data_IF_618502510538
#
_entry.id   IF_618502510538
#
_cell.length_a   1.000
_cell.length_b   1.000
_cell.length_c   1.000
_cell.angle_alpha   90.00
_cell.angle_beta   90.00
_cell.angle_gamma   90.00
#
_symmetry.space_group_name_H-M   'P 1'
#
loop_
_entity.id
_entity.type
_entity.pdbx_description
1 polymer ?
#
# COMPACT_ATOMS: atom_id res chain seq x y z
N UNK A 1 22.33 25.31 10.57
CA UNK A 1 21.32 25.25 11.32
C UNK A 1 20.78 23.54 11.64
N UNK A 2 19.78 23.40 12.67
CA UNK A 2 19.89 22.15 12.81
C UNK A 2 19.59 21.18 11.51
N UNK A 3 20.06 19.86 11.44
CA UNK A 3 19.48 19.37 10.29
C UNK A 3 17.72 18.75 10.73
N UNK A 4 16.63 18.49 10.30
CA UNK A 4 15.74 17.88 10.41
C UNK A 4 15.60 16.92 9.75
N UNK A 5 16.17 15.96 9.64
CA UNK A 5 16.13 14.82 9.25
C UNK A 5 14.90 13.52 9.01
N UNK A 6 14.40 13.80 8.11
CA UNK A 6 13.27 12.23 8.35
C UNK A 6 13.89 11.22 7.82
N UNK A 7 14.30 10.66 8.82
CA UNK A 7 15.38 9.15 8.29
C UNK A 7 14.53 8.22 8.04
N UNK A 8 14.66 8.01 6.81
CA UNK A 8 13.60 7.07 6.03
C UNK A 8 14.43 5.87 6.24
N UNK A 9 14.63 4.92 6.89
CA UNK A 9 15.13 4.13 7.87
C UNK A 9 14.75 2.44 7.91
N UNK A 10 15.64 1.31 7.26
CA UNK A 10 14.39 0.11 7.82
C UNK A 10 14.81 -0.12 9.22
N UNK A 11 13.88 -0.07 9.70
CA UNK A 11 13.68 -0.37 11.15
C UNK A 11 13.89 -1.99 11.62
N UNK A 12 14.00 -2.16 12.49
CA UNK A 12 14.59 -3.46 13.05
C UNK A 12 13.42 -3.82 13.79
N UNK A 13 12.87 -5.20 14.18
CA UNK A 13 11.72 -5.69 14.96
C UNK A 13 11.78 -5.56 16.38
N UNK A 14 12.72 -4.64 17.06
CA UNK A 14 12.59 -4.68 18.83
C UNK A 14 12.46 -3.43 18.72
N UNK A 15 12.20 -2.28 17.79
CA UNK A 15 11.69 -0.74 18.01
C UNK A 15 10.21 -0.60 18.27
N UNK A 16 9.47 -2.23 17.60
CA UNK A 16 7.92 -1.84 17.29
C UNK A 16 7.50 -1.96 17.99
N UNK A 17 7.89 -2.63 19.65
CA UNK A 17 6.93 -2.69 20.47
C UNK A 17 6.04 -1.79 21.81
N UNK A 18 6.91 -0.71 21.42
CA UNK A 18 6.12 0.32 22.28
C UNK A 18 5.09 1.82 21.72
N UNK A 19 4.87 1.50 20.73
CA UNK A 19 4.14 2.79 19.54
C UNK A 19 2.78 2.75 19.22
N UNK A 20 2.23 3.40 20.92
CA UNK A 20 1.13 3.77 21.14
C UNK A 20 1.19 4.96 20.09
N UNK A 21 0.53 5.30 19.21
CA UNK A 21 0.43 6.08 18.09
C UNK A 21 -0.75 7.15 18.15
N UNK A 22 -0.44 8.48 19.01
CA UNK A 22 -1.19 9.10 19.49
C UNK A 22 -1.01 10.58 18.48
N UNK A 23 -0.15 10.48 17.70
CA UNK A 23 0.07 12.04 16.41
C UNK A 23 -1.20 11.83 15.55
N UNK A 24 -1.36 12.86 14.96
CA UNK A 24 -1.81 12.96 13.83
C UNK A 24 -1.02 13.82 12.82
N UNK A 25 -1.58 13.84 11.48
CA UNK A 25 -1.05 13.73 10.10
C UNK A 25 -1.78 14.78 9.28
N UNK A 26 -1.27 16.09 9.54
CA UNK A 26 -1.59 17.14 8.59
C UNK A 26 -0.56 17.05 7.54
N UNK A 27 -1.80 17.21 6.41
CA UNK A 27 -1.12 17.13 5.40
C UNK A 27 -1.45 18.18 4.48
N UNK A 28 -1.06 18.96 3.34
CA UNK A 28 -1.35 19.88 2.87
C UNK A 28 -0.86 19.70 1.20
N UNK A 29 -1.71 20.33 0.46
CA UNK A 29 -1.24 20.56 -1.14
C UNK A 29 -1.72 21.67 -1.53
N UNK A 30 -0.82 22.32 -3.03
CA UNK A 30 -1.39 23.36 -3.25
C UNK A 30 -2.17 22.83 -4.42
N UNK A 31 -2.95 23.72 -4.80
CA UNK A 31 -3.60 23.89 -6.13
C UNK A 31 -2.89 24.23 -7.84
N UNK A 32 -2.71 24.03 -8.53
CA UNK A 32 -1.87 24.69 -9.88
C UNK A 32 -2.99 25.79 -10.34
N UNK A 33 -3.10 26.77 -10.52
CA UNK A 33 -3.74 28.07 -10.84
C UNK A 33 -5.62 28.20 -10.92
N UNK A 34 -5.84 29.18 -10.86
CA UNK A 34 -5.86 30.46 -10.60
C UNK A 34 -4.96 30.76 -9.20
N UNK A 35 -6.04 30.31 -8.22
CA UNK A 35 -5.60 30.73 -6.84
C UNK A 35 -4.37 30.47 -5.83
N UNK A 36 -3.55 29.45 -6.48
CA UNK A 36 -2.23 28.62 -6.02
C UNK A 36 -2.73 28.67 -4.53
N UNK A 37 -3.91 27.64 -4.47
CA UNK A 37 -4.12 27.72 -2.47
C UNK A 37 -4.40 26.93 -1.99
N UNK A 38 -3.18 26.81 -0.90
CA UNK A 38 -2.80 25.28 -0.15
C UNK A 38 -4.34 25.01 0.64
N UNK A 39 -4.53 23.88 0.36
CA UNK A 39 -5.19 23.34 0.65
C UNK A 39 -4.87 21.98 1.97
N UNK A 40 -5.00 22.31 3.14
CA UNK A 40 -4.78 21.23 4.01
C UNK A 40 -6.11 20.19 4.49
N UNK A 41 -5.72 19.11 5.00
CA UNK A 41 -6.28 18.16 5.68
C UNK A 41 -5.84 17.71 6.93
N UNK A 42 -5.99 17.85 8.68
CA UNK A 42 -5.66 16.87 9.55
C UNK A 42 -6.50 15.94 9.08
N UNK A 43 -5.44 14.16 8.70
CA UNK A 43 -5.50 13.17 8.91
C UNK A 43 -5.46 13.09 10.19
N UNK A 44 -6.59 12.11 10.99
CA UNK A 44 -6.35 11.42 12.05
C UNK A 44 -5.51 9.93 12.05
N UNK A 45 -5.94 9.22 13.16
CA UNK A 45 -5.62 7.80 12.34
C UNK A 45 -6.71 7.45 11.57
N UNK A 46 -5.42 7.09 10.29
CA UNK A 46 -5.82 6.67 8.59
C UNK A 46 -6.55 7.45 8.03
N UNK A 47 -7.68 8.26 8.13
CA UNK A 47 -8.09 9.03 6.65
C UNK A 47 -6.99 8.42 5.46
N UNK A 48 -7.49 8.23 4.31
CA UNK A 48 -6.80 7.42 2.76
C UNK A 48 -7.02 8.72 2.67
N UNK A 49 -5.53 9.06 1.97
CA UNK A 49 -5.86 10.75 1.05
C UNK A 49 -4.61 10.05 -0.51
N UNK A 50 -5.24 10.35 -1.23
CA UNK A 50 -4.70 10.22 -2.41
C UNK A 50 -4.28 11.72 -3.38
N UNK A 51 -2.92 11.34 -3.69
CA UNK A 51 -1.72 12.76 -4.58
C UNK A 51 -1.84 12.36 -5.77
N UNK A 52 -2.44 12.98 -6.91
CA UNK A 52 -2.56 12.69 -8.38
C UNK A 52 -0.99 12.69 -8.47
N UNK A 53 -0.50 12.44 -9.63
CA UNK A 53 0.77 11.74 -9.88
C UNK A 53 1.24 13.50 -10.29
N UNK A 54 2.28 14.04 -9.93
CA UNK A 54 2.57 15.32 -10.03
C UNK A 54 2.10 16.22 -9.01
N UNK A 55 1.39 16.13 -8.04
CA UNK A 55 0.96 17.08 -7.03
C UNK A 55 1.86 17.21 -5.86
N UNK A 56 1.95 18.77 -6.22
CA UNK A 56 3.26 19.21 -4.77
C UNK A 56 2.38 18.97 -3.46
N UNK A 57 3.03 18.26 -2.83
CA UNK A 57 2.16 17.99 -1.47
C UNK A 57 3.37 17.69 0.08
N UNK A 58 2.85 17.82 0.93
CA UNK A 58 3.70 17.99 2.42
C UNK A 58 2.98 16.87 3.17
N UNK A 59 3.63 15.86 4.12
CA UNK A 59 3.14 15.73 5.47
C UNK A 59 3.54 16.05 6.75
N UNK A 60 3.01 16.07 7.51
CA UNK A 60 3.64 16.89 9.34
C UNK A 60 2.76 16.61 10.08
N UNK A 61 3.02 15.66 11.07
CA UNK A 61 2.66 15.24 12.44
C UNK A 61 2.96 16.50 13.25
N UNK A 62 1.69 16.75 13.70
CA UNK A 62 1.20 18.16 14.72
C UNK A 62 0.64 17.50 15.82
N UNK A 63 0.93 16.29 16.13
CA UNK A 63 0.53 15.77 17.42
C UNK A 63 2.08 15.90 18.42
N UNK A 64 1.78 15.75 19.53
CA UNK A 64 3.12 15.52 20.71
C UNK A 64 3.35 13.39 20.93
N UNK A 65 2.72 12.83 20.12
CA UNK A 65 2.93 11.33 19.89
C UNK A 65 3.24 11.08 18.20
N UNK A 66 4.05 10.04 18.33
CA UNK A 66 4.53 9.38 16.96
C UNK A 66 3.14 9.77 16.30
N UNK A 67 3.43 9.48 14.72
CA UNK A 67 2.35 8.97 14.03
C UNK A 67 3.39 8.19 12.57
N UNK A 68 1.77 7.19 12.60
CA UNK A 68 3.31 6.04 11.25
C UNK A 68 1.69 5.87 10.47
N UNK A 69 2.53 6.25 8.63
CA UNK A 69 1.51 6.25 7.49
C UNK A 69 2.24 5.06 6.79
N UNK A 70 1.71 4.45 6.05
CA UNK A 70 1.76 3.67 4.59
C UNK A 70 1.28 4.28 3.50
N UNK A 71 2.65 4.88 2.63
CA UNK A 71 2.63 5.24 1.11
C UNK A 71 2.61 4.06 0.19
N UNK A 72 1.43 4.05 -0.71
CA UNK A 72 1.55 3.20 -1.95
C UNK A 72 1.38 3.98 -3.10
N UNK A 73 2.26 3.66 -4.30
CA UNK A 73 2.99 4.93 -4.98
C UNK A 73 3.11 3.86 -6.46
N UNK A 74 1.80 4.43 -7.57
CA UNK A 74 1.22 3.94 -8.45
C UNK A 74 2.60 3.72 -9.39
N UNK A 75 3.85 3.76 -9.75
CA UNK A 75 5.20 3.54 -10.23
C UNK A 75 6.11 3.44 -9.18
N UNK A 76 6.86 1.91 -9.73
CA UNK A 76 8.27 1.53 -9.22
C UNK A 76 9.19 2.93 -9.31
N UNK A 77 9.24 3.59 -10.19
CA UNK A 77 10.11 5.01 -9.87
C UNK A 77 9.35 5.80 -9.67
N UNK A 78 8.92 6.43 -8.54
CA UNK A 78 7.79 7.62 -8.26
C UNK A 78 8.56 8.43 -8.08
N UNK A 79 9.61 8.52 -8.35
CA UNK A 79 10.79 10.02 -8.06
C UNK A 79 10.58 10.59 -6.81
N UNK A 80 11.43 10.97 -5.84
CA UNK A 80 11.29 11.99 -4.87
C UNK A 80 11.87 13.53 -5.63
N UNK A 81 10.81 14.47 -6.14
CA UNK A 81 11.39 15.45 -5.96
C UNK A 81 10.83 16.09 -4.98
N UNK A 82 11.97 16.14 -3.73
CA UNK A 82 11.67 17.36 -3.47
C UNK A 82 12.09 18.57 -3.57
N UNK A 83 11.44 19.42 -3.33
CA UNK A 83 11.29 20.82 -4.64
C UNK A 83 12.72 22.05 -4.25
N UNK A 84 13.19 21.68 -2.55
CA UNK A 84 14.50 22.78 -1.95
C UNK A 84 15.49 21.68 -3.02
N UNK A 85 15.79 20.62 -2.93
CA UNK A 85 16.59 19.54 -3.39
C UNK A 85 16.75 19.72 -4.66
N UNK A 86 15.89 19.97 -5.55
CA UNK A 86 15.93 20.09 -7.56
C UNK A 86 15.96 21.32 -7.61
N UNK A 87 15.47 22.23 -6.72
CA UNK A 87 15.50 24.08 -7.04
C UNK A 87 16.75 24.55 -7.07
N UNK A 88 17.46 24.04 -5.35
CA UNK A 88 18.39 24.83 -4.86
C UNK A 88 20.18 23.94 -5.62
N UNK A 89 20.01 22.53 -5.85
CA UNK A 89 20.83 21.41 -5.60
C UNK A 89 20.72 20.66 -6.59
N UNK A 90 20.53 20.96 -8.17
CA UNK A 90 20.86 20.35 -9.25
C UNK A 90 22.43 20.08 -9.27
N UNK A 91 22.96 19.03 -10.16
CA UNK A 91 24.44 19.05 -10.05
C UNK A 91 24.53 18.86 -11.97
N UNK A 92 25.34 20.29 -12.97
CA UNK A 92 25.40 21.21 -12.23
C UNK A 92 24.88 21.89 -11.61
N UNK A 93 24.72 23.04 -10.41
CA UNK A 93 24.05 23.46 -9.80
C UNK A 93 23.45 24.71 -10.49
N UNK A 94 22.27 24.92 -10.71
CA UNK A 94 21.66 26.22 -11.38
C UNK A 94 22.21 27.93 -11.01
N UNK A 95 22.22 28.66 -11.84
CA UNK A 95 23.30 29.60 -11.13
C UNK A 95 22.58 30.65 -9.68
N UNK A 96 22.67 31.09 -8.81
CA UNK A 96 22.94 31.68 -7.48
C UNK A 96 22.30 32.90 -7.90
N UNK A 97 22.74 33.23 -9.26
CA UNK A 97 22.18 34.92 -9.38
C UNK A 97 20.53 34.57 -10.22
N UNK A 98 20.35 33.23 -10.81
CA UNK A 98 18.79 32.82 -11.37
C UNK A 98 18.06 32.60 -10.02
N UNK A 99 18.41 31.94 -9.11
CA UNK A 99 18.16 31.46 -7.94
C UNK A 99 17.69 32.55 -7.08
N UNK A 100 18.59 33.49 -6.98
CA UNK A 100 18.64 34.52 -5.81
C UNK A 100 16.70 35.65 -7.08
N UNK A 101 17.03 35.27 -8.11
CA UNK A 101 15.91 36.44 -9.53
C UNK A 101 14.73 35.62 -8.85
N UNK A 102 14.69 34.39 -8.77
CA UNK A 102 13.59 33.41 -8.79
C UNK A 102 12.95 33.37 -7.65
N UNK A 103 13.94 32.88 -6.58
CA UNK A 103 13.15 32.56 -5.13
C UNK A 103 13.59 33.52 -4.08
N UNK A 104 14.62 34.56 -4.52
CA UNK A 104 15.25 35.83 -3.41
C UNK A 104 15.78 34.60 -2.01
N UNK A 105 16.27 33.34 -2.11
CA UNK A 105 17.23 32.62 -0.85
C UNK A 105 17.70 32.09 -1.77
N UNK A 106 18.80 30.97 -1.39
CA UNK A 106 19.90 29.95 -2.05
C UNK A 106 19.93 28.56 -1.01
N UNK A 107 20.35 27.80 -1.40
CA UNK A 107 20.83 26.60 -1.24
C UNK A 107 19.56 24.97 -0.93
N UNK A 108 20.04 23.36 -0.96
CA UNK A 108 20.15 22.31 -1.53
C UNK A 108 19.79 21.04 -1.61
N UNK A 109 19.83 20.07 -2.03
CA UNK A 109 20.16 18.77 -2.86
C UNK A 109 20.02 17.74 -2.76
N UNK A 110 19.58 17.00 -3.88
CA UNK A 110 18.40 15.49 -4.21
C UNK A 110 20.14 14.39 -4.66
N UNK A 111 18.57 13.49 -4.42
CA UNK A 111 17.68 12.25 -4.89
C UNK A 111 17.56 10.66 -5.01
N UNK A 112 16.06 10.32 -5.75
CA UNK A 112 16.18 9.03 -6.66
C UNK A 112 15.89 7.49 -6.69
N UNK A 113 14.92 6.74 -7.11
CA UNK A 113 14.67 5.36 -7.95
C UNK A 113 13.91 4.35 -6.36
N UNK A 114 13.61 2.86 -6.95
CA UNK A 114 13.44 2.58 -7.80
C UNK A 114 11.96 1.04 -7.21
N UNK A 115 11.20 0.59 -7.43
CA UNK A 115 10.66 -1.21 -7.85
C UNK A 115 9.30 -1.26 -7.47
N UNK A 116 8.88 -1.96 -9.12
CA UNK A 116 7.14 -2.26 -9.32
C UNK A 116 6.22 -1.23 -9.54
N UNK A 117 5.62 -1.34 -8.20
CA UNK A 117 4.62 -0.84 -7.68
C UNK A 117 5.32 -0.47 -6.46
N UNK A 118 5.84 0.87 -5.76
CA UNK A 118 6.01 1.14 -4.03
C UNK A 118 5.23 1.10 -2.73
N UNK A 119 5.65 0.13 -1.80
CA UNK A 119 4.95 0.81 -0.85
C UNK A 119 6.13 1.21 0.45
N UNK A 120 5.88 2.53 1.20
CA UNK A 120 6.93 3.14 2.37
C UNK A 120 5.91 3.05 3.00
N UNK A 121 6.77 2.70 4.41
CA UNK A 121 6.40 3.13 5.64
C UNK A 121 7.38 4.40 5.91
N UNK A 122 6.29 5.45 6.47
CA UNK A 122 6.85 6.75 6.78
C UNK A 122 5.91 6.47 8.91
N UNK A 123 7.61 7.05 9.52
CA UNK A 123 7.40 7.37 10.93
C UNK A 123 7.56 8.62 11.58
N UNK A 124 6.62 9.38 11.42
CA UNK A 124 7.11 10.92 11.98
C UNK A 124 7.47 11.11 13.82
N UNK A 125 8.25 11.06 14.20
CA UNK A 125 8.36 11.82 14.67
C UNK A 125 7.44 13.04 16.06
N UNK A 126 7.16 13.01 16.76
CA UNK A 126 6.37 14.27 16.91
C UNK A 126 7.00 15.76 16.99
N UNK A 127 5.58 16.31 16.12
CA UNK A 127 6.45 17.74 14.71
C UNK A 127 6.84 17.41 13.90
N UNK A 128 7.97 16.11 13.52
CA UNK A 128 8.89 15.44 12.59
C UNK A 128 7.44 16.12 10.81
N UNK A 129 8.49 16.00 9.80
CA UNK A 129 8.16 16.64 8.76
C UNK A 129 8.50 16.00 7.61
N UNK A 130 7.88 15.33 6.42
CA UNK A 130 8.20 14.82 5.22
C UNK A 130 7.63 16.18 4.42
N UNK A 131 8.89 17.25 3.74
CA UNK A 131 9.10 18.03 3.26
C UNK A 131 8.26 18.23 1.74
N UNK A 132 8.35 19.50 1.46
CA UNK A 132 7.13 19.72 0.32
C UNK A 132 8.16 18.91 -1.20
N UNK A 133 7.20 18.19 -1.56
CA UNK A 133 7.59 17.19 -2.25
C UNK A 133 6.56 17.02 -3.33
N UNK A 134 6.97 15.92 -4.72
CA UNK A 134 6.26 15.48 -5.60
C UNK A 134 6.89 14.32 -6.18
N UNK A 135 6.14 13.67 -6.40
CA UNK A 135 6.12 12.43 -7.21
C UNK A 135 5.95 12.26 -8.83
N UNK A 136 7.15 12.75 -9.68
CA UNK A 136 6.81 12.86 -11.05
C UNK A 136 6.73 11.65 -12.55
N UNK A 137 6.23 10.69 -11.68
CA UNK A 137 6.25 9.49 -12.13
C UNK A 137 5.15 8.46 -11.32
N UNK A 138 4.70 8.69 -9.91
CA UNK A 138 3.41 8.00 -9.78
C UNK A 138 2.30 8.88 -9.13
N UNK A 139 0.83 8.02 -9.04
CA UNK A 139 0.49 8.35 -7.60
C UNK A 139 0.46 7.79 -6.56
N UNK A 140 0.53 8.64 -5.42
CA UNK A 140 0.59 8.40 -3.82
C UNK A 140 -0.81 8.26 -3.49
N UNK A 141 -1.05 6.60 -2.63
CA UNK A 141 -2.80 6.23 -2.01
C UNK A 141 -1.95 6.67 -0.63
N UNK A 142 -1.88 7.87 0.16
CA UNK A 142 -1.51 8.19 1.39
C UNK A 142 -2.41 7.34 2.70
N UNK A 143 -2.04 6.33 3.79
CA UNK A 143 -2.51 5.99 4.55
C UNK A 143 -2.20 5.86 5.75
N UNK A 144 -2.72 6.82 6.65
CA UNK A 144 -1.80 6.36 8.37
C UNK A 144 -3.04 5.21 8.36
N UNK A 145 -2.49 4.79 9.80
CA UNK A 145 -2.97 3.57 10.51
C UNK A 145 -4.22 3.52 10.89
N UNK A 146 -5.44 3.66 10.12
CA UNK A 146 -7.04 3.70 10.68
C UNK A 146 -8.09 4.48 9.81
N UNK A 147 -8.58 3.92 8.58
CA UNK A 147 -9.63 4.94 8.06
C UNK A 147 -10.59 3.39 7.24
N UNK A 148 -11.02 4.26 5.97
CA UNK A 148 -11.70 2.79 5.28
C UNK A 148 -11.00 1.37 5.38
N UNK A 149 -9.97 1.36 5.96
CA UNK A 149 -9.05 0.68 6.27
C UNK A 149 -9.26 0.55 7.96
N UNK A 150 -9.96 1.17 9.05
CA UNK A 150 -9.47 1.39 10.69
C UNK A 150 -10.30 0.49 11.01
N UNK A 151 -11.60 -0.14 10.98
CA UNK A 151 -12.24 -0.79 11.33
C UNK A 151 -12.03 -2.54 10.77
N UNK A 152 -11.49 -3.24 12.39
CA UNK A 152 -11.28 -5.02 11.65
C UNK A 152 -12.51 -5.02 11.09
N UNK A 153 -12.33 -6.01 9.93
CA UNK A 153 -13.30 -7.10 8.89
C UNK A 153 -14.32 -7.77 9.52
N UNK A 154 -15.56 -8.18 9.51
CA UNK A 154 -15.96 -9.69 10.15
C UNK A 154 -14.94 -10.76 10.27
N UNK A 155 -14.58 -11.10 10.76
CA UNK A 155 -13.78 -12.38 10.89
C UNK A 155 -15.14 -13.69 11.22
N UNK A 156 -16.05 -13.03 11.89
CA UNK A 156 -16.75 -14.12 12.22
C UNK A 156 -17.68 -14.97 10.78
N UNK A 157 -17.04 -15.94 9.87
CA UNK A 157 -17.87 -16.38 9.07
C UNK A 157 -16.44 -17.56 8.49
N UNK A 158 -16.77 -18.96 7.63
CA UNK A 158 -16.11 -19.92 7.63
C UNK A 158 -14.94 -19.90 6.90
N UNK A 159 -14.01 -18.58 6.24
CA UNK A 159 -13.03 -18.74 5.87
C UNK A 159 -12.41 -18.38 7.49
N UNK A 160 -12.47 -17.04 8.27
CA UNK A 160 -12.17 -16.82 9.30
C UNK A 160 -11.38 -15.37 8.61
N UNK A 161 -11.50 -14.83 7.95
CA UNK A 161 -11.20 -13.38 7.45
C UNK A 161 -12.02 -12.78 6.75
N UNK A 162 -11.65 -11.76 6.37
CA UNK A 162 -12.58 -10.48 5.83
C UNK A 162 -11.77 -9.42 5.21
N UNK A 163 -11.46 -9.36 3.63
CA UNK A 163 -10.62 -8.83 2.80
C UNK A 163 -11.44 -6.89 2.32
N UNK A 164 -10.98 -6.05 3.19
CA UNK A 164 -11.69 -4.88 3.42
C UNK A 164 -10.97 -3.85 2.31
N UNK A 165 -11.82 -3.56 0.59
CA UNK A 165 -10.92 -3.15 -0.30
C UNK A 165 -11.32 -1.81 -0.05
N UNK A 166 -9.93 -0.68 -1.17
CA UNK A 166 -10.52 0.59 -1.14
C UNK A 166 -10.17 0.53 -3.03
N UNK A 167 -11.01 0.04 -3.72
CA UNK A 167 -11.15 0.44 -5.49
C UNK A 167 -11.19 1.20 -5.77
N UNK A 168 -11.20 1.78 -7.19
CA UNK A 168 -11.89 2.74 -7.54
C UNK A 168 -13.51 2.78 -7.66
N UNK A 169 -14.22 2.03 -7.01
CA UNK A 169 -15.62 1.99 -7.03
C UNK A 169 -16.04 2.25 -5.50
N UNK A 170 -14.61 2.23 -4.64
CA UNK A 170 -14.53 2.75 -2.94
C UNK A 170 -14.56 3.95 -2.87
N UNK A 171 -13.46 4.39 -3.48
CA UNK A 171 -12.52 5.66 -3.29
C UNK A 171 -12.71 6.08 -4.83
N UNK A 172 -13.45 7.08 -5.66
CA UNK A 172 -13.46 7.47 -6.96
C UNK A 172 -12.24 8.34 -7.44
N UNK A 173 -11.89 8.78 -6.54
CA UNK A 173 -10.45 9.37 -6.99
C UNK A 173 -9.03 8.48 -6.96
N UNK A 174 -9.30 7.24 -7.08
CA UNK A 174 -8.49 6.42 -7.70
C UNK A 174 -8.31 6.12 -9.09
N UNK A 175 -9.86 6.87 -9.71
CA UNK A 175 -9.97 6.88 -11.11
C UNK A 175 -8.82 7.45 -11.91
N UNK A 176 -8.30 6.43 -13.29
CA UNK A 176 -7.84 6.56 -14.09
C UNK A 176 -6.02 6.48 -13.46
N UNK A 177 -5.69 6.67 -12.03
CA UNK A 177 -4.38 6.33 -11.10
C UNK A 177 -3.73 5.07 -11.15
N UNK A 178 -4.50 3.67 -11.87
CA UNK A 178 -3.53 2.38 -11.24
C UNK A 178 -3.41 1.84 -10.35
N UNK A 179 -3.97 2.05 -8.95
CA UNK A 179 -3.54 1.66 -7.85
C UNK A 179 -4.50 1.68 -6.77
N UNK A 180 -4.55 0.79 -6.57
CA UNK A 180 -5.31 0.21 -4.78
C UNK A 180 -5.01 -0.37 -3.56
N UNK A 181 -5.76 -0.64 -2.67
CA UNK A 181 -5.27 -0.58 -1.22
C UNK A 181 -6.41 -1.79 -0.77
N UNK A 182 -6.14 -2.75 0.18
CA UNK A 182 -7.31 -2.91 1.01
C UNK A 182 -6.32 -3.76 2.34
N UNK A 183 -7.09 -3.80 3.31
CA UNK A 183 -6.42 -4.37 4.33
C UNK A 183 -7.18 -6.26 4.67
N UNK A 184 -6.58 -6.46 4.88
CA UNK A 184 -7.06 -8.27 5.36
C UNK A 184 -7.15 -8.55 6.66
N UNK A 185 -7.67 -8.86 7.26
CA UNK A 185 -8.13 -9.33 8.88
C UNK A 185 -8.27 -10.54 8.76
N UNK A 186 -7.79 -11.63 9.75
CA UNK A 186 -7.93 -12.70 9.87
C UNK A 186 -7.78 -12.90 11.81
N UNK A 187 -8.76 -14.04 11.95
CA UNK A 187 -9.09 -15.18 13.01
C UNK A 187 -7.97 -15.73 13.08
N UNK A 188 -8.01 -16.10 14.53
CA UNK A 188 -7.09 -17.48 14.54
C UNK A 188 -7.16 -18.24 13.55
N UNK A 189 -6.13 -19.08 12.69
CA UNK A 189 -6.40 -20.21 11.92
C UNK A 189 -6.72 -19.78 10.51
N UNK A 190 -7.33 -18.39 10.40
CA UNK A 190 -8.28 -17.78 9.22
C UNK A 190 -7.28 -17.82 7.83
N UNK A 191 -7.98 -18.34 6.91
CA UNK A 191 -8.00 -17.80 5.83
C UNK A 191 -8.54 -17.33 4.46
N UNK A 192 -7.57 -16.44 3.91
CA UNK A 192 -7.77 -15.70 2.46
C UNK A 192 -7.76 -17.09 1.68
N UNK A 193 -8.79 -17.87 1.11
CA UNK A 193 -8.76 -18.84 0.03
C UNK A 193 -7.84 -18.35 -1.25
N UNK A 194 -7.31 -20.18 -2.04
CA UNK A 194 -6.91 -19.68 -2.98
C UNK A 194 -7.19 -18.96 -4.05
N UNK A 195 -6.88 -17.64 -4.78
CA UNK A 195 -7.37 -16.30 -5.42
C UNK A 195 -6.60 -15.82 -6.43
N UNK A 196 -6.87 -15.08 -7.11
CA UNK A 196 -5.90 -14.76 -8.44
C UNK A 196 -6.32 -12.90 -8.28
N UNK A 197 -5.77 -12.21 -8.87
CA UNK A 197 -6.11 -10.93 -9.33
C UNK A 197 -5.25 -10.14 -10.75
N UNK A 198 -6.58 -10.77 -11.47
CA UNK A 198 -6.19 -10.81 -13.27
C UNK A 198 -5.76 -9.65 -13.26
N UNK A 199 -5.98 -8.17 -13.02
CA UNK A 199 -5.38 -7.08 -13.78
C UNK A 199 -4.15 -6.39 -12.76
N UNK A 200 -4.02 -7.24 -11.61
CA UNK A 200 -2.75 -6.46 -10.66
C UNK A 200 -1.52 -7.45 -9.95
N UNK A 201 -0.52 -6.75 -9.74
CA UNK A 201 0.31 -7.04 -8.63
C UNK A 201 -0.14 -7.05 -7.97
N UNK A 202 -0.02 -7.56 -6.26
CA UNK A 202 -0.28 -7.24 -5.15
C UNK A 202 1.19 -7.10 -4.13
N UNK A 203 1.33 -6.30 -3.23
CA UNK A 203 1.84 -5.96 -2.12
C UNK A 203 1.75 -6.06 -0.64
N UNK A 204 2.39 -7.47 -0.09
CA UNK A 204 1.63 -7.45 1.16
C UNK A 204 2.28 -7.23 2.70
N UNK A 205 2.32 -6.04 3.39
CA UNK A 205 3.03 -5.94 4.63
C UNK A 205 2.05 -6.59 5.60
N UNK A 206 2.91 -7.21 6.84
CA UNK A 206 1.95 -7.41 7.91
C UNK A 206 2.41 -6.37 8.82
N UNK A 207 0.65 -6.00 9.57
CA UNK A 207 0.96 -5.21 10.69
C UNK A 207 0.90 -5.92 11.81
N UNK A 208 0.12 -7.11 12.35
CA UNK A 208 -0.02 -7.51 13.17
C UNK A 208 -0.01 -9.00 13.11
N UNK A 209 0.42 -10.14 13.78
CA UNK A 209 0.22 -11.56 14.13
C UNK A 209 1.23 -12.05 12.94
N UNK A 210 0.82 -13.61 12.71
CA UNK A 210 2.12 -14.08 11.90
C UNK A 210 1.28 -14.58 10.79
N UNK A 211 1.59 -14.80 9.53
CA UNK A 211 0.74 -15.41 8.43
C UNK A 211 1.85 -15.72 7.58
N UNK A 212 1.24 -17.04 7.14
CA UNK A 212 2.05 -17.71 6.20
C UNK A 212 1.21 -17.29 4.82
N UNK A 213 2.58 -17.35 3.64
CA UNK A 213 1.53 -16.76 2.73
C UNK A 213 2.73 -17.89 1.32
N UNK A 214 1.78 -17.96 0.38
CA UNK A 214 2.02 -18.26 -0.64
C UNK A 214 1.71 -18.26 -2.31
N UNK A 215 2.44 -18.61 -3.32
CA UNK A 215 1.54 -18.18 -4.81
C UNK A 215 2.28 -19.67 -5.38
N UNK A 216 1.35 -20.20 -6.40
CA UNK A 216 2.24 -21.41 -7.48
C UNK A 216 1.99 -20.67 -8.63
N UNK A 217 3.68 -21.15 -9.70
CA UNK A 217 3.94 -20.55 -10.48
C UNK A 217 3.19 -21.31 -11.49
N UNK A 218 3.22 -20.70 -13.13
CA UNK A 218 2.56 -21.28 -13.91
C UNK A 218 3.29 -22.50 -14.52
N UNK A 219 2.48 -23.19 -14.98
CA UNK A 219 2.71 -24.61 -15.83
C UNK A 219 4.32 -24.34 -17.05
N UNK A 220 5.12 -25.20 -17.17
CA UNK A 220 4.98 -26.55 -16.71
C UNK A 220 5.57 -26.74 -14.98
N UNK A 221 5.79 -25.91 -14.39
CA UNK A 221 6.30 -26.49 -12.87
C UNK A 221 4.97 -26.35 -11.80
N UNK A 222 4.57 -25.54 -11.83
CA UNK A 222 3.07 -25.30 -10.79
C UNK A 222 4.04 -25.34 -9.29
N UNK A 223 5.45 -24.38 -8.90
CA UNK A 223 5.72 -24.59 -8.10
C UNK A 223 5.27 -23.59 -6.61
N UNK A 224 4.76 -24.33 -6.02
CA UNK A 224 4.62 -23.37 -4.36
C UNK A 224 5.62 -22.35 -4.05
N UNK A 225 5.85 -21.41 -4.07
CA UNK A 225 6.61 -19.96 -3.52
C UNK A 225 6.13 -19.88 -2.15
N UNK A 226 6.16 -19.80 -1.14
CA UNK A 226 5.98 -20.03 0.39
C UNK A 226 6.63 -19.30 1.35
N UNK A 227 6.13 -18.10 2.00
CA UNK A 227 7.27 -17.95 3.29
C UNK A 227 6.01 -17.57 4.70
N UNK A 228 6.76 -17.96 5.45
CA UNK A 228 6.25 -17.24 6.72
C UNK A 228 6.45 -15.68 6.86
N UNK A 229 5.49 -15.14 7.30
CA UNK A 229 6.02 -13.64 7.39
C UNK A 229 5.53 -13.14 8.90
N UNK A 230 5.96 -12.38 9.63
CA UNK A 230 6.02 -11.74 11.03
C UNK A 230 5.83 -10.25 10.77
N UNK A 231 4.82 -9.61 11.67
CA UNK A 231 4.77 -8.07 12.07
C UNK A 231 6.14 -7.26 11.27
N UNK A 232 6.14 -6.28 10.03
CA UNK A 232 6.59 -5.67 9.88
C UNK A 232 7.48 -6.36 8.21
N UNK A 233 6.87 -7.84 7.73
CA UNK A 233 7.54 -8.53 6.65
C UNK A 233 6.53 -7.73 5.45
N UNK A 234 7.36 -8.17 4.21
CA UNK A 234 6.65 -7.77 3.18
C UNK A 234 6.59 -8.99 2.23
N UNK A 235 5.47 -9.20 1.27
CA UNK A 235 5.71 -10.06 0.78
C UNK A 235 4.95 -9.29 -1.05
N UNK A 236 5.49 -10.14 -2.04
CA UNK A 236 4.61 -9.77 -3.75
C UNK A 236 4.38 -10.97 -4.35
N UNK A 237 2.69 -11.00 -4.04
CA UNK A 237 2.00 -11.72 -5.22
C UNK A 237 1.85 -11.40 -6.90
N UNK A 238 2.77 -12.11 -7.58
CA UNK A 238 3.27 -11.86 -9.24
C UNK A 238 1.11 -11.28 -9.98
N UNK A 239 1.36 -11.00 -10.75
CA UNK A 239 0.19 -10.63 -11.54
C UNK A 239 -0.70 -11.43 -11.85
N UNK A 240 -1.87 -12.21 -11.72
CA UNK A 240 -2.22 -13.31 -12.46
C UNK A 240 -2.01 -14.77 -11.85
N UNK A 241 -1.19 -14.97 -10.95
CA UNK A 241 -1.01 -16.28 -10.10
C UNK A 241 -1.63 -16.27 -9.04
N UNK A 242 -2.18 -17.69 -9.01
CA UNK A 242 -2.97 -18.20 -7.65
C UNK A 242 -2.09 -18.56 -6.44
N UNK A 243 -2.63 -17.57 -5.65
CA UNK A 243 -2.18 -17.50 -4.14
C UNK A 243 -3.09 -17.11 -2.87
N UNK A 244 -2.46 -17.79 -1.56
CA UNK A 244 -3.30 -17.72 -0.59
C UNK A 244 -2.55 -16.66 0.56
N UNK A 245 -3.13 -16.62 1.77
CA UNK A 245 -2.58 -15.80 2.85
C UNK A 245 -3.29 -17.06 4.17
N UNK A 246 -2.41 -17.22 5.00
CA UNK A 246 -3.25 -17.96 6.00
C UNK A 246 -2.70 -17.39 7.68
N UNK A 247 -3.52 -17.04 8.59
CA UNK A 247 -3.05 -16.85 10.05
C UNK A 247 -2.76 -18.50 10.73
N UNK A 248 -1.32 -17.87 11.48
CA UNK A 248 -1.14 -19.35 11.50
C UNK A 248 -0.68 -19.58 13.44
N UNK A 249 -0.85 -18.04 13.49
CA UNK A 249 -0.61 -17.35 15.24
C UNK A 249 -2.18 -17.95 15.90
N UNK A 250 -2.09 -17.74 17.24
CA UNK A 250 -2.92 -18.42 18.08
C UNK A 250 -4.03 -16.86 18.71
N UNK A 251 -3.64 -15.70 18.06
CA UNK A 251 -4.54 -14.57 17.76
C UNK A 251 -4.74 -13.64 16.89
N UNK A 252 -5.54 -13.00 16.56
CA UNK A 252 -5.55 -12.20 15.37
C UNK A 252 -4.59 -11.64 14.69
N UNK A 253 -4.56 -11.79 12.95
CA UNK A 253 -3.24 -10.81 12.26
C UNK A 253 -3.93 -10.26 11.42
N UNK A 254 -3.09 -9.28 11.01
CA UNK A 254 -3.35 -7.81 10.23
C UNK A 254 -2.88 -7.65 9.51
N UNK A 255 -2.72 -7.45 7.91
CA UNK A 255 -2.11 -6.96 6.82
C UNK A 255 -2.62 -5.97 6.08
N UNK A 256 -1.88 -4.80 5.45
CA UNK A 256 -2.23 -4.05 4.11
C UNK A 256 -1.71 -4.47 2.76
N UNK A 257 -2.38 -5.07 1.62
CA UNK A 257 -1.90 -4.73 0.59
C UNK A 257 -2.24 -3.79 -0.03
N UNK A 258 -1.34 -3.43 -1.24
CA UNK A 258 -1.37 -2.72 -2.04
C UNK A 258 -1.07 -3.00 -3.49
N UNK A 259 -2.09 -2.92 -4.87
CA UNK A 259 -2.34 -3.73 -5.60
C UNK A 259 -2.04 -2.69 -7.08
N UNK A 260 -1.46 -2.89 -8.18
CA UNK A 260 -0.93 -2.36 -9.36
C UNK A 260 -2.34 -2.04 -10.10
N UNK A 261 -3.22 -1.68 -9.50
CA UNK A 261 -4.60 -1.18 -10.35
C UNK A 261 -5.85 -0.68 -9.61
N UNK A 262 -6.34 0.34 -10.10
CA UNK A 262 -7.31 0.80 -9.51
C UNK A 262 -8.55 -0.10 -9.23
N UNK A 263 -8.86 -1.37 -10.25
CA UNK A 263 -9.72 -2.21 -9.89
C UNK A 263 -8.88 -3.70 -9.96
N UNK A 264 -8.38 -4.25 -9.61
CA UNK A 264 -7.32 -5.47 -9.70
C UNK A 264 -8.15 -6.85 -10.07
N UNK A 265 -9.54 -6.64 -9.54
CA UNK A 265 -10.10 -7.69 -9.77
C UNK A 265 -9.91 -9.00 -8.69
N UNK A 266 -11.07 -9.66 -8.51
CA UNK A 266 -10.24 -11.02 -7.57
C UNK A 266 -11.15 -12.16 -8.20
N UNK A 267 -10.65 -13.59 -8.38
CA UNK A 267 -11.07 -14.68 -8.93
C UNK A 267 -10.93 -15.41 -7.75
N UNK A 268 -11.71 -15.60 -6.41
CA UNK A 268 -11.52 -17.14 -5.74
C UNK A 268 -11.93 -18.11 -6.53
N UNK A 269 -10.46 -19.14 -6.26
CA UNK A 269 -10.65 -20.19 -7.34
C UNK A 269 -12.09 -20.83 -6.74
N UNK A 270 -12.31 -21.41 -5.83
CA UNK A 270 -13.16 -22.14 -5.23
C UNK A 270 -14.78 -21.79 -5.92
N UNK A 271 -15.10 -20.48 -5.49
CA UNK A 271 -16.16 -19.87 -5.87
C UNK A 271 -16.43 -20.06 -7.37
N UNK A 272 -14.91 -19.47 -8.32
CA UNK A 272 -15.11 -19.56 -9.87
C UNK A 272 -15.10 -20.80 -10.35
N UNK A 273 -14.95 -21.90 -9.83
CA UNK A 273 -15.05 -23.44 -10.39
C UNK A 273 -16.44 -24.00 -9.61
N UNK A 274 -16.69 -23.63 -8.59
CA UNK A 274 -17.81 -24.82 -7.66
C UNK A 274 -18.69 -23.44 -7.26
N UNK A 275 -19.01 -22.43 -7.52
CA UNK A 275 -19.75 -21.37 -7.46
C UNK A 275 -19.97 -20.77 -8.50
N UNK A 276 -20.03 -20.81 -9.70
CA UNK A 276 -20.59 -20.25 -10.80
C UNK A 276 -22.05 -20.08 -11.10
N UNK A 277 -22.08 -19.25 -11.79
CA UNK A 277 -23.78 -19.30 -12.26
C UNK A 277 -24.22 -18.75 -13.64
N UNK A 278 -24.16 -19.30 -14.67
CA UNK A 278 -25.07 -21.11 -13.96
C UNK A 278 -23.18 -21.82 -14.21
N UNK A 279 -23.59 -23.25 -13.42
CA UNK A 279 -22.50 -23.88 -12.69
C UNK A 279 -22.09 -24.39 -13.81
N UNK A 280 -20.68 -24.73 -13.81
CA UNK A 280 -20.13 -25.72 -15.01
C UNK A 280 -20.53 -27.00 -14.03
N UNK A 281 -20.91 -27.87 -15.65
CA UNK A 281 -21.70 -29.02 -15.55
C UNK A 281 -20.61 -30.21 -14.72
N UNK A 282 -20.80 -30.94 -13.84
CA UNK A 282 -20.04 -31.82 -13.03
C UNK A 282 -19.20 -32.70 -13.45
N UNK A 283 -19.74 -33.38 -14.94
CA UNK A 283 -19.35 -34.12 -15.65
C UNK A 283 -17.75 -33.76 -16.25
N UNK A 284 -17.72 -32.47 -16.88
CA UNK A 284 -16.87 -31.56 -16.92
C UNK A 284 -15.76 -31.15 -15.63
N UNK A 285 -16.64 -30.64 -14.51
CA UNK A 285 -16.02 -30.20 -13.57
C UNK A 285 -15.28 -32.11 -12.84
N UNK A 286 -15.35 -33.19 -12.57
CA UNK A 286 -15.08 -34.55 -13.01
C UNK A 286 -14.27 -35.04 -13.29
N UNK A 287 -13.91 -34.92 -14.92
CA UNK A 287 -12.73 -34.94 -16.04
C UNK A 287 -12.03 -33.96 -15.92
N UNK A 288 -11.67 -32.73 -15.26
CA UNK A 288 -10.82 -31.97 -15.03
C UNK A 288 -10.32 -32.01 -14.07
N UNK A 289 -10.61 -32.64 -12.75
CA UNK A 289 -10.31 -32.57 -11.66
C UNK A 289 -9.68 -33.98 -11.66
N UNK A 290 -9.99 -35.02 -12.75
CA UNK A 290 -9.32 -36.85 -12.24
C UNK A 290 -10.37 -37.42 -11.32
N UNK A 291 -11.56 -36.90 -10.92
CA UNK A 291 -12.78 -37.96 -9.35
C UNK A 291 -13.80 -37.97 -10.30
N UNK A 292 -14.37 -38.84 -9.43
CA UNK A 292 -15.85 -39.16 -8.88
C UNK A 292 -16.95 -37.97 -9.44
N UNK A 293 -17.76 -38.01 -9.98
CA UNK A 293 -18.61 -36.95 -10.14
C UNK A 293 -19.11 -36.46 -8.80
N UNK A 294 -19.39 -37.22 -7.40
CA UNK A 294 -19.65 -37.25 -6.39
C UNK A 294 -18.91 -36.02 -5.52
N UNK A 295 -17.25 -36.36 -6.20
CA UNK A 295 -16.58 -35.26 -5.27
C UNK A 295 -16.43 -33.89 -5.75
N UNK A 296 -17.92 -33.20 -6.74
CA UNK A 296 -17.77 -31.76 -7.56
C UNK A 296 -19.14 -31.44 -7.47
N UNK A 297 -19.76 -32.30 -6.76
CA UNK A 297 -21.20 -31.82 -6.06
C UNK A 297 -21.51 -31.64 -4.72
#
# INVERSE_FOLDING_TARGET
>A
MNDVESNVTAVTVAELAGLNTLGSILVGFVTSNPENRLITKLLQKGDVLVFPKGLIHFQQNVGNGYALAIAALSSQNPGVITIANVVFGSNPAIAGDILAKAFQVDIKLAGLNTLGISMARIDFAPWGINPPHTHPRSTEILTVIEGRLHLMGNTTNDIGSNVTAVTVAELAGLNTLGISMARIDFAPWGINPPHTHPRATEILTVIEGSILVGFVTSNPENRLITKLLQKGDVFVFPKGLIHFQQNVGSGYALAIAALSSQNPGVITIANAVFGSNPDIAGDILAKAFQVDIKVVQ
#
